data_IF_810400473620
#
_entry.id   IF_810400473620
#
_cell.length_a   1.000
_cell.length_b   1.000
_cell.length_c   1.000
_cell.angle_alpha   90.00
_cell.angle_beta   90.00
_cell.angle_gamma   90.00
#
_symmetry.space_group_name_H-M   'P 1'
#
loop_
_entity.id
_entity.type
_entity.pdbx_description
1 polymer ?
#
# COMPACT_ATOMS: atom_id res chain seq x y z
N UNK A 1 3.23 -40.60 -18.70
CA UNK A 1 4.27 -39.83 -17.69
C UNK A 1 4.90 -38.45 -17.75
N UNK A 2 5.77 -39.03 -18.69
CA UNK A 2 6.76 -37.55 -19.45
C UNK A 2 5.83 -36.23 -20.12
N UNK A 3 4.97 -36.41 -20.10
CA UNK A 3 3.87 -35.27 -20.43
C UNK A 3 3.21 -34.83 -19.51
N UNK A 4 2.47 -35.62 -18.31
CA UNK A 4 1.61 -35.26 -17.64
C UNK A 4 2.85 -34.10 -16.28
N UNK A 5 3.96 -34.02 -15.92
CA UNK A 5 4.56 -33.71 -15.42
C UNK A 5 4.96 -32.20 -16.27
N UNK A 6 5.08 -32.22 -17.33
CA UNK A 6 5.45 -31.03 -18.19
C UNK A 6 4.12 -29.77 -18.24
N UNK A 7 3.04 -30.73 -18.49
CA UNK A 7 1.76 -29.95 -18.37
C UNK A 7 1.84 -28.89 -16.89
N UNK A 8 1.86 -29.76 -15.96
CA UNK A 8 2.09 -29.66 -14.72
C UNK A 8 3.07 -28.35 -14.07
N UNK A 9 4.38 -28.33 -14.95
CA UNK A 9 5.22 -27.60 -14.63
C UNK A 9 4.71 -26.25 -15.10
N UNK A 10 4.40 -26.54 -16.50
CA UNK A 10 3.77 -25.08 -17.25
C UNK A 10 2.55 -24.37 -16.50
N UNK A 11 1.58 -25.12 -16.61
CA UNK A 11 0.34 -24.49 -15.52
C UNK A 11 1.11 -23.97 -13.90
N UNK A 12 1.55 -24.76 -13.70
CA UNK A 12 2.61 -24.09 -12.07
C UNK A 12 2.97 -23.00 -12.05
N UNK A 13 3.94 -22.83 -13.49
CA UNK A 13 4.87 -21.24 -13.59
C UNK A 13 3.94 -20.55 -13.97
N UNK A 14 2.62 -20.64 -14.82
CA UNK A 14 1.72 -19.48 -15.35
C UNK A 14 0.81 -19.12 -14.12
N UNK A 15 0.48 -20.10 -13.31
CA UNK A 15 -0.23 -19.61 -11.98
C UNK A 15 0.83 -19.38 -11.01
N UNK A 16 1.81 -19.27 -10.35
CA UNK A 16 2.93 -18.67 -9.82
C UNK A 16 3.45 -17.21 -10.54
N UNK A 17 3.63 -17.13 -11.65
CA UNK A 17 3.55 -15.50 -12.68
C UNK A 17 2.96 -14.72 -12.49
N UNK A 18 1.43 -14.78 -12.49
CA UNK A 18 0.25 -14.44 -12.32
C UNK A 18 -0.15 -13.85 -10.75
N UNK A 19 0.73 -14.96 -10.07
CA UNK A 19 0.80 -14.16 -8.66
C UNK A 19 1.47 -13.44 -8.07
N UNK A 20 2.84 -13.64 -8.66
CA UNK A 20 4.03 -13.19 -8.29
C UNK A 20 4.05 -11.51 -8.74
N UNK A 21 3.11 -11.79 -9.78
CA UNK A 21 3.37 -10.27 -11.15
C UNK A 21 1.89 -9.40 -10.46
N UNK A 22 0.50 -9.74 -10.57
CA UNK A 22 -0.23 -9.78 -10.69
C UNK A 22 -1.08 -8.77 -9.20
N UNK A 23 -0.21 -9.61 -8.11
CA UNK A 23 -0.84 -9.09 -6.20
C UNK A 23 0.43 -8.12 -6.12
N UNK A 24 1.19 -7.99 -6.42
CA UNK A 24 1.80 -6.24 -5.98
C UNK A 24 1.46 -5.52 -6.96
N UNK A 25 1.12 -5.51 -8.13
CA UNK A 25 0.88 -5.09 -9.28
C UNK A 25 -0.88 -4.29 -8.51
N UNK A 26 -1.32 -5.47 -8.71
CA UNK A 26 -2.60 -4.87 -7.85
C UNK A 26 -2.62 -4.03 -6.52
N UNK A 27 -2.09 -4.26 -5.76
CA UNK A 27 -1.54 -3.91 -4.31
C UNK A 27 -1.05 -2.25 -4.82
N UNK A 28 -0.59 -2.03 -5.49
CA UNK A 28 0.43 -0.65 -5.80
C UNK A 28 -0.90 0.13 -6.57
N UNK A 29 -1.89 -0.66 -7.19
CA UNK A 29 -3.10 0.43 -7.64
C UNK A 29 -3.98 0.76 -6.77
N UNK A 30 -3.98 -0.23 -5.78
CA UNK A 30 -5.25 -0.15 -4.42
C UNK A 30 -4.54 0.93 -3.75
N UNK A 31 -3.17 1.11 -3.08
CA UNK A 31 -2.64 1.99 -2.41
C UNK A 31 -2.95 3.32 -3.02
N UNK A 32 -2.27 3.64 -4.32
CA UNK A 32 -2.31 4.31 -5.19
C UNK A 32 -4.11 5.38 -5.74
N UNK A 33 -5.01 4.49 -5.71
CA UNK A 33 -6.56 4.96 -5.26
C UNK A 33 -6.48 5.40 -3.63
N UNK A 34 -6.39 4.72 -2.81
CA UNK A 34 -6.63 5.07 -1.44
C UNK A 34 -5.88 6.34 -0.86
N UNK A 35 -4.54 6.40 -1.49
CA UNK A 35 -3.94 8.01 -1.26
C UNK A 35 -4.81 9.15 -1.96
N UNK A 36 -4.88 8.66 -3.26
CA UNK A 36 -5.64 9.96 -3.66
C UNK A 36 -7.01 10.33 -3.24
N UNK A 37 -7.78 9.23 -2.48
CA UNK A 37 -9.12 9.79 -1.78
C UNK A 37 -8.42 10.11 -0.76
N UNK A 38 -7.63 10.07 0.40
CA UNK A 38 -7.09 10.99 1.20
C UNK A 38 -6.49 12.11 1.05
N UNK A 39 -5.96 12.48 -0.28
CA UNK A 39 -5.52 13.68 -0.73
C UNK A 39 -6.44 14.38 -0.64
N UNK A 40 -7.87 14.12 -0.99
CA UNK A 40 -9.20 15.07 -2.04
C UNK A 40 -9.90 15.22 -0.44
N UNK A 41 -9.98 14.44 0.52
CA UNK A 41 -10.29 14.99 1.69
C UNK A 41 -9.65 15.96 2.65
N UNK A 42 -10.38 17.00 3.00
CA UNK A 42 -9.61 18.26 4.11
C UNK A 42 -9.36 17.95 5.20
N UNK A 43 -8.42 18.20 5.86
CA UNK A 43 -8.05 17.89 6.88
C UNK A 43 -7.84 19.54 7.78
N UNK A 44 -8.07 19.46 9.13
CA UNK A 44 -7.93 20.21 10.39
C UNK A 44 -7.08 19.88 10.97
N UNK A 45 -5.92 21.25 11.16
CA UNK A 45 -4.39 21.08 11.61
C UNK A 45 -5.03 21.06 13.21
N UNK A 46 -4.00 19.86 14.15
CA UNK A 46 -4.76 19.37 15.42
C UNK A 46 -4.02 20.74 16.45
N UNK A 47 -2.99 21.14 15.16
CA UNK A 47 -1.72 22.30 16.98
C UNK A 47 -3.36 23.94 16.07
N UNK A 48 -3.63 24.61 17.61
CA UNK A 48 -4.49 25.47 17.66
C UNK A 48 -3.27 26.92 16.78
N UNK A 49 -2.17 26.55 17.18
CA UNK A 49 -1.21 27.78 16.44
C UNK A 49 -1.28 27.83 15.08
N UNK A 50 -1.25 26.40 14.48
CA UNK A 50 -1.39 26.40 13.03
C UNK A 50 -2.94 26.73 11.87
N UNK A 51 -3.85 26.80 12.67
CA UNK A 51 -4.76 26.61 12.38
C UNK A 51 -5.03 26.31 10.49
N UNK A 52 -4.42 25.48 10.24
CA UNK A 52 -4.21 24.96 8.71
C UNK A 52 -5.66 24.14 8.50
N UNK A 53 -6.27 24.58 7.26
CA UNK A 53 -7.82 24.12 6.98
C UNK A 53 -7.34 24.00 5.50
N UNK A 54 -7.33 22.74 5.26
CA UNK A 54 -7.31 22.34 3.43
C UNK A 54 -6.88 20.75 3.13
N UNK A 55 -5.71 20.71 2.19
CA UNK A 55 -5.43 19.35 1.66
C UNK A 55 -4.37 19.47 2.37
N UNK A 56 -4.02 17.50 2.75
CA UNK A 56 -3.30 16.93 3.33
C UNK A 56 -2.18 16.64 2.54
N UNK A 57 -0.64 16.38 3.21
CA UNK A 57 0.36 16.30 2.53
C UNK A 57 -0.11 14.72 3.07
N UNK A 58 0.52 13.33 2.19
CA UNK A 58 1.02 12.18 2.54
C UNK A 58 1.98 12.14 2.34
N UNK A 59 2.89 11.52 3.34
CA UNK A 59 4.03 11.00 3.74
C UNK A 59 3.76 9.22 2.79
N UNK A 60 4.47 8.99 2.25
CA UNK A 60 4.65 7.47 1.87
C UNK A 60 5.25 6.42 2.11
N UNK A 61 4.50 5.89 3.00
CA UNK A 61 5.80 5.03 4.30
C UNK A 61 5.64 3.14 3.49
N UNK A 62 4.74 3.14 2.64
CA UNK A 62 4.62 1.57 1.97
C UNK A 62 5.59 1.43 0.67
N UNK A 63 6.65 0.97 0.70
CA UNK A 63 7.59 0.10 -0.07
C UNK A 63 6.90 -1.01 -0.89
N UNK A 64 6.56 -0.89 -2.08
CA UNK A 64 5.90 -2.05 -3.07
C UNK A 64 7.18 -3.01 -2.91
N UNK A 65 8.44 -2.20 -3.10
CA UNK A 65 9.96 -3.61 -3.44
C UNK A 65 9.61 -4.62 -1.97
N UNK A 66 9.66 -4.06 -0.92
CA UNK A 66 9.93 -4.80 0.28
C UNK A 66 8.77 -5.60 0.19
N UNK A 67 7.86 -5.08 0.00
CA UNK A 67 6.71 -6.48 -0.02
C UNK A 67 6.70 -7.52 -0.85
N UNK A 68 7.12 -7.04 -2.10
CA UNK A 68 7.52 -8.25 -2.73
C UNK A 68 8.86 -9.09 -2.09
N UNK A 69 9.52 -8.85 -1.55
CA UNK A 69 10.54 -9.85 -1.15
C UNK A 69 10.08 -9.99 0.02
N UNK A 70 9.02 -9.75 1.30
CA UNK A 70 8.39 -10.43 1.83
C UNK A 70 7.58 -11.40 1.34
N UNK A 71 6.55 -11.41 0.06
CA UNK A 71 5.72 -11.78 -0.70
C UNK A 71 6.52 -13.45 -0.99
N UNK A 72 7.60 -13.01 -1.60
CA UNK A 72 8.72 -13.99 -1.88
C UNK A 72 9.27 -14.89 -0.88
N UNK A 73 9.18 -14.72 0.41
CA UNK A 73 9.35 -15.15 1.45
C UNK A 73 8.08 -16.04 2.09
N UNK A 74 7.20 -15.39 1.97
CA UNK A 74 5.62 -16.35 2.53
C UNK A 74 4.84 -15.18 2.49
N UNK A 75 3.37 -15.70 2.38
CA UNK A 75 2.59 -14.68 2.38
C UNK A 75 2.48 -13.95 4.13
N UNK A 76 2.39 -14.76 4.87
CA UNK A 76 2.13 -14.32 6.21
C UNK A 76 3.30 -13.10 6.25
N UNK A 77 4.26 -13.15 6.33
CA UNK A 77 4.86 -11.91 6.73
C UNK A 77 4.84 -10.31 5.30
N UNK A 78 4.60 -10.85 4.94
CA UNK A 78 3.81 -9.89 3.76
C UNK A 78 2.68 -9.45 4.22
N UNK A 79 1.68 -9.64 4.65
CA UNK A 79 -0.01 -9.69 5.32
C UNK A 79 0.47 -8.42 6.22
N UNK A 80 1.47 -9.09 7.44
CA UNK A 80 1.90 -8.24 8.17
C UNK A 80 2.68 -7.06 8.31
N UNK A 81 3.16 -6.93 6.54
CA UNK A 81 3.66 -5.83 5.96
C UNK A 81 2.95 -4.89 5.75
N UNK A 82 1.73 -5.52 5.04
CA UNK A 82 0.25 -4.19 4.91
C UNK A 82 -0.68 -3.88 5.63
N UNK A 83 -0.59 -4.53 6.79
CA UNK A 83 -1.17 -4.28 7.78
C UNK A 83 -0.64 -2.95 9.24
N UNK A 84 1.01 -3.58 8.94
CA UNK A 84 1.45 -2.35 9.86
C UNK A 84 1.89 -0.99 9.45
N UNK A 85 2.26 -0.95 8.33
CA UNK A 85 2.95 -0.16 7.13
C UNK A 85 1.75 0.84 6.51
N UNK A 86 1.40 1.69 7.32
CA UNK A 86 0.18 2.77 6.89
C UNK A 86 1.07 3.74 6.29
N UNK A 87 0.70 4.78 5.48
CA UNK A 87 0.83 6.12 5.05
C UNK A 87 0.57 7.11 6.16
N UNK A 88 0.98 7.81 6.72
CA UNK A 88 0.93 9.58 7.37
C UNK A 88 0.45 10.44 6.84
N UNK A 89 -0.19 10.88 7.27
CA UNK A 89 -1.30 12.23 6.94
C UNK A 89 -0.74 13.25 7.56
N UNK A 90 0.29 14.36 6.55
CA UNK A 90 0.91 15.14 7.54
C UNK A 90 0.03 16.55 7.47
N UNK A 91 0.51 17.83 8.38
CA UNK A 91 -0.36 19.28 8.05
C UNK A 91 1.45 19.52 7.11
N UNK A 92 0.95 20.55 5.77
CA UNK A 92 1.75 21.10 5.21
C UNK A 92 2.75 22.16 5.91
N UNK A 93 2.29 22.44 6.55
CA UNK A 93 2.51 23.80 7.63
C UNK A 93 3.55 23.48 8.92
N UNK A 94 2.87 22.84 9.45
CA UNK A 94 3.88 22.38 10.98
C UNK A 94 4.42 20.83 11.06
N UNK A 95 4.13 19.88 10.04
CA UNK A 95 4.56 19.08 9.94
C UNK A 95 4.04 17.63 10.94
N UNK A 96 2.85 18.08 11.80
CA UNK A 96 1.91 17.52 12.56
C UNK A 96 1.65 16.33 11.78
N UNK A 97 1.16 15.39 12.70
CA UNK A 97 0.27 14.20 11.75
C UNK A 97 -1.29 14.34 12.45
N UNK A 98 -2.02 14.87 10.97
CA UNK A 98 -3.25 15.15 11.21
C UNK A 98 -4.23 14.30 11.28
N UNK A 99 -4.87 14.37 12.32
CA UNK A 99 -6.48 13.37 12.52
C UNK A 99 -7.33 13.13 11.32
N UNK A 100 -7.53 12.26 10.23
CA UNK A 100 -9.01 12.71 9.55
C UNK A 100 -10.08 13.15 10.54
N UNK A 101 -11.23 14.03 9.91
CA UNK A 101 -12.31 14.33 10.70
C UNK A 101 -13.01 13.76 9.52
N UNK A 102 -13.27 12.59 9.24
CA UNK A 102 -14.52 11.84 9.27
C UNK A 102 -16.28 12.30 9.77
N UNK A 103 -16.49 13.42 8.86
CA UNK A 103 -17.80 14.06 8.18
C UNK A 103 -18.52 13.17 7.44
#
# INVERSE_FOLDING_TARGET
MMIENIVGVIVGVIFWGGIIVGIPWLMSHLQKKARKRAAEKEIICPNPNCGYKGKPKIKKCFSVTVFIILWLLGIFPALLYVILVRDKILCPKCGMTAREFLE
#
